data_IF_126085944558
#
_entry.id   IF_126085944558
#
_cell.length_a   1.000
_cell.length_b   1.000
_cell.length_c   1.000
_cell.angle_alpha   90.00
_cell.angle_beta   90.00
_cell.angle_gamma   90.00
#
_symmetry.space_group_name_H-M   'P 1'
#
loop_
_entity.id
_entity.type
_entity.pdbx_description
1 polymer ?
#
# COMPACT_ATOMS: atom_id res chain seq x y z
N UNK A 1 -19.80 35.46 46.91
CA UNK A 1 -20.46 34.28 46.74
C UNK A 1 -19.92 34.53 45.14
N UNK A 2 -19.51 35.38 44.77
CA UNK A 2 -18.83 35.49 43.30
C UNK A 2 -17.13 34.10 42.97
N UNK A 3 -16.57 34.69 43.92
CA UNK A 3 -15.21 33.78 43.90
C UNK A 3 -15.08 32.09 43.56
N UNK A 4 -16.06 31.46 43.68
CA UNK A 4 -16.44 30.47 43.93
C UNK A 4 -16.59 29.80 42.37
N UNK A 5 -17.65 30.49 42.07
CA UNK A 5 -18.28 30.43 40.67
C UNK A 5 -16.98 30.64 39.50
N UNK A 6 -16.40 31.67 39.66
CA UNK A 6 -15.10 31.92 38.72
C UNK A 6 -14.22 30.59 38.42
N UNK A 7 -13.49 30.28 40.11
CA UNK A 7 -12.42 29.03 39.65
C UNK A 7 -13.51 27.66 39.08
N UNK A 8 -14.67 27.54 39.37
CA UNK A 8 -15.94 26.51 38.33
C UNK A 8 -15.36 26.42 37.37
N UNK A 9 -15.50 27.46 36.74
CA UNK A 9 -15.64 28.03 35.05
C UNK A 9 -14.04 27.65 34.42
N UNK A 10 -13.20 27.95 35.16
CA UNK A 10 -11.39 28.34 34.96
C UNK A 10 -11.55 26.53 34.33
N UNK A 11 -11.78 25.58 36.05
CA UNK A 11 -11.26 24.37 35.97
C UNK A 11 -12.00 23.55 35.26
N UNK A 12 -13.16 23.89 34.55
CA UNK A 12 -13.88 23.41 33.67
C UNK A 12 -13.13 23.79 31.92
N UNK A 13 -12.88 24.68 31.82
CA UNK A 13 -12.36 25.27 30.14
C UNK A 13 -10.59 24.58 30.19
N UNK A 14 -10.34 24.75 31.42
CA UNK A 14 -8.84 23.92 31.46
C UNK A 14 -8.98 22.50 31.25
N UNK A 15 -10.11 22.03 31.59
CA UNK A 15 -10.46 20.29 31.69
C UNK A 15 -10.57 19.94 30.44
N UNK A 16 -11.76 20.65 29.10
CA UNK A 16 -11.94 20.59 28.35
C UNK A 16 -10.79 20.74 27.19
N UNK A 17 -9.91 21.79 27.72
CA UNK A 17 -8.51 21.84 26.63
C UNK A 17 -7.52 20.35 26.61
N UNK A 18 -7.52 19.95 27.91
CA UNK A 18 -6.46 18.97 28.03
C UNK A 18 -6.98 17.49 27.50
N UNK A 19 -8.06 17.84 27.23
CA UNK A 19 -8.76 16.46 26.08
C UNK A 19 -9.07 16.47 24.81
N UNK A 20 -7.94 17.30 23.98
CA UNK A 20 -8.12 17.48 22.37
C UNK A 20 -6.72 17.11 21.94
N UNK A 21 -5.89 16.45 22.73
CA UNK A 21 -4.34 16.17 22.32
C UNK A 21 -4.26 14.41 21.96
N UNK A 22 -4.58 13.64 22.35
CA UNK A 22 -4.59 12.34 22.46
C UNK A 22 -4.82 11.85 20.95
N UNK A 23 -3.37 12.54 20.03
CA UNK A 23 -3.50 11.75 18.90
C UNK A 23 -3.03 10.40 18.97
N UNK A 24 -2.65 9.25 18.67
CA UNK A 24 -2.70 8.02 19.10
C UNK A 24 -1.48 8.03 17.86
N UNK A 25 -0.34 7.65 18.54
CA UNK A 25 0.75 7.38 18.13
C UNK A 25 0.64 6.49 17.01
N UNK A 26 0.71 6.58 15.46
CA UNK A 26 0.39 5.03 14.57
C UNK A 26 1.91 5.21 14.57
N UNK A 27 1.91 3.71 15.01
CA UNK A 27 2.94 2.84 14.96
C UNK A 27 3.29 2.28 13.80
N UNK A 28 3.79 3.04 12.78
CA UNK A 28 4.36 2.76 11.37
C UNK A 28 5.64 1.67 11.58
N UNK A 29 5.92 1.37 12.76
CA UNK A 29 6.96 0.25 12.74
C UNK A 29 6.42 -1.25 11.54
N UNK A 30 7.05 -1.22 10.52
CA UNK A 30 7.14 -2.15 9.57
C UNK A 30 6.03 -1.92 8.52
N UNK A 31 6.12 -0.49 8.40
CA UNK A 31 5.07 0.15 7.03
C UNK A 31 6.66 0.59 6.16
N UNK A 32 6.41 -0.34 5.00
CA UNK A 32 7.59 -0.12 3.96
C UNK A 32 6.47 1.61 2.83
N UNK A 33 7.38 1.96 2.37
CA UNK A 33 7.42 2.42 1.31
C UNK A 33 7.35 2.17 -0.12
N UNK A 34 6.19 1.78 -0.69
CA UNK A 34 6.20 0.84 -1.78
C UNK A 34 6.84 1.39 -2.97
N UNK A 35 7.21 1.22 -3.76
CA UNK A 35 7.77 2.05 -4.73
C UNK A 35 6.46 1.78 -6.62
N UNK A 36 6.31 2.63 -6.90
CA UNK A 36 5.52 2.47 -8.25
C UNK A 36 6.56 2.74 -9.41
N UNK A 37 5.64 1.79 -10.33
CA UNK A 37 6.61 1.57 -11.72
C UNK A 37 5.07 1.76 -12.50
N UNK A 38 5.62 2.46 -13.61
CA UNK A 38 4.14 2.82 -14.51
C UNK A 38 3.10 3.37 -13.89
N UNK A 39 3.09 3.69 -12.71
CA UNK A 39 2.33 4.13 -12.20
C UNK A 39 1.43 3.00 -11.04
N UNK A 40 1.63 1.78 -11.27
CA UNK A 40 1.56 0.93 -10.79
C UNK A 40 2.33 0.31 -9.49
N UNK A 41 1.68 -0.08 -8.23
CA UNK A 41 2.70 -0.49 -7.03
C UNK A 41 2.80 -1.47 -7.12
N UNK A 42 4.23 -1.96 -6.46
CA UNK A 42 5.01 -3.71 -6.83
C UNK A 42 5.35 -4.07 -5.49
N UNK A 43 4.76 -5.02 -5.23
CA UNK A 43 4.86 -5.71 -3.88
C UNK A 43 6.06 -7.19 -4.31
N UNK A 44 7.08 -7.35 -3.46
CA UNK A 44 7.88 -8.32 -3.65
C UNK A 44 8.28 -8.81 -2.79
N UNK A 45 7.70 -10.18 -2.43
CA UNK A 45 8.18 -10.77 -1.27
C UNK A 45 7.17 -10.54 0.41
N UNK A 46 6.25 -9.42 -0.37
CA UNK A 46 5.34 -8.64 0.80
C UNK A 46 3.78 -8.30 0.45
N UNK A 47 2.99 -8.81 1.31
CA UNK A 47 1.73 -7.93 0.81
C UNK A 47 1.08 -6.66 1.02
N UNK A 48 0.20 -6.11 0.37
CA UNK A 48 -0.51 -4.66 0.66
C UNK A 48 -1.50 -5.16 2.08
N UNK A 49 -1.14 -4.05 2.79
CA UNK A 49 -2.04 -3.72 4.17
C UNK A 49 -3.47 -3.24 3.90
N UNK A 50 -3.55 -2.81 2.32
CA UNK A 50 -4.85 -1.96 2.16
C UNK A 50 -5.56 -3.75 1.66
N UNK A 51 -7.02 -3.76 1.93
CA UNK A 51 -7.92 -4.55 1.13
C UNK A 51 -7.75 -4.55 -0.51
N UNK A 52 -7.78 -5.48 -0.93
CA UNK A 52 -7.69 -6.14 -2.31
C UNK A 52 -8.87 -6.91 -2.79
N UNK A 53 -8.95 -7.28 -4.02
CA UNK A 53 -9.62 -8.45 -5.04
C UNK A 53 -8.41 -8.54 -5.93
N UNK A 54 -8.45 -10.13 -5.96
CA UNK A 54 -7.35 -10.33 -7.28
C UNK A 54 -8.40 -10.09 -8.89
N UNK A 55 -7.63 -9.73 -9.67
CA UNK A 55 -7.75 -9.73 -11.17
C UNK A 55 -7.57 -10.28 -11.72
N UNK A 56 -5.85 -10.97 -12.14
CA UNK A 56 -5.58 -12.06 -12.83
C UNK A 56 -4.80 -12.90 -11.93
N UNK A 57 -4.17 -13.47 -12.80
CA UNK A 57 -2.86 -14.40 -12.41
C UNK A 57 -1.95 -14.73 -13.14
N UNK A 58 -0.86 -14.07 -13.67
CA UNK A 58 0.21 -14.26 -14.40
C UNK A 58 1.41 -15.89 -14.32
N UNK A 59 1.28 -16.44 -14.37
CA UNK A 59 2.67 -17.45 -14.38
C UNK A 59 3.46 -16.91 -15.60
N UNK A 60 4.74 -16.44 -14.66
CA UNK A 60 5.91 -16.21 -15.70
C UNK A 60 7.30 -16.74 -14.72
N UNK A 61 8.30 -17.31 -16.09
CA UNK A 61 9.40 -17.75 -15.50
C UNK A 61 10.73 -17.27 -14.88
N UNK A 62 10.31 -15.84 -14.39
CA UNK A 62 11.13 -15.05 -13.83
C UNK A 62 12.60 -15.70 -13.09
N UNK A 63 12.18 -16.87 -12.93
CA UNK A 63 13.45 -17.89 -12.13
C UNK A 63 14.53 -17.94 -13.33
N UNK A 64 14.00 -17.58 -14.67
CA UNK A 64 15.05 -17.87 -15.45
C UNK A 64 16.05 -16.59 -15.48
N UNK A 65 15.62 -15.44 -15.73
CA UNK A 65 16.16 -14.06 -15.61
C UNK A 65 16.53 -13.63 -14.15
N UNK A 66 16.54 -14.06 -12.91
CA UNK A 66 17.28 -14.11 -12.29
C UNK A 66 18.63 -14.52 -12.14
N UNK A 67 18.93 -15.33 -13.14
CA UNK A 67 20.43 -15.96 -12.86
C UNK A 67 21.23 -15.03 -13.97
N UNK A 68 20.68 -14.33 -14.84
CA UNK A 68 21.38 -13.51 -15.67
C UNK A 68 21.60 -11.80 -15.57
N UNK A 69 22.41 -11.08 -14.96
CA UNK A 69 22.41 -9.82 -15.11
C UNK A 69 21.02 -8.77 -14.90
N UNK A 70 20.39 -8.44 -14.74
CA UNK A 70 18.94 -7.95 -14.48
C UNK A 70 18.95 -7.48 -13.48
N UNK A 71 18.48 -6.49 -13.12
CA UNK A 71 18.49 -5.90 -11.94
C UNK A 71 16.59 -6.41 -11.89
N UNK A 72 16.14 -6.74 -9.79
CA UNK A 72 14.86 -6.64 -10.03
C UNK A 72 14.00 -5.59 -10.44
N UNK A 73 14.61 -4.17 -10.45
CA UNK A 73 13.72 -3.17 -10.89
C UNK A 73 13.14 -3.65 -12.20
N UNK A 74 14.18 -3.58 -13.33
CA UNK A 74 14.13 -4.02 -14.67
C UNK A 74 13.14 -5.08 -14.96
N UNK A 75 12.63 -6.31 -14.22
CA UNK A 75 11.76 -7.20 -14.36
C UNK A 75 11.00 -6.95 -13.58
N UNK A 76 10.66 -5.85 -12.45
CA UNK A 76 9.31 -5.67 -12.64
C UNK A 76 8.62 -4.77 -13.43
N UNK A 77 9.88 -3.81 -13.90
CA UNK A 77 9.02 -3.01 -14.98
C UNK A 77 8.48 -3.71 -16.44
N UNK A 78 9.16 -5.16 -17.05
CA UNK A 78 8.75 -5.82 -17.77
C UNK A 78 7.71 -6.62 -17.34
N UNK A 79 7.30 -6.78 -15.84
CA UNK A 79 6.08 -7.40 -15.39
C UNK A 79 5.00 -6.44 -15.59
N UNK A 80 5.05 -5.30 -14.99
CA UNK A 80 4.08 -4.29 -15.27
C UNK A 80 4.11 -4.00 -16.44
N UNK A 81 4.88 -3.76 -17.41
CA UNK A 81 4.30 -3.29 -19.09
C UNK A 81 3.66 -4.73 -19.50
N UNK A 82 3.45 -6.01 -19.14
CA UNK A 82 3.14 -7.11 -19.52
C UNK A 82 1.77 -7.52 -19.20
N UNK A 83 1.50 -6.66 -18.11
CA UNK A 83 0.22 -6.58 -17.33
C UNK A 83 -0.78 -5.70 -17.77
N UNK A 84 -0.29 -4.36 -18.33
CA UNK A 84 -0.51 -3.29 -18.76
C UNK A 84 -0.85 -3.41 -20.54
N UNK A 85 0.25 -4.15 -20.78
CA UNK A 85 -0.46 -5.01 -22.19
C UNK A 85 -1.43 -5.85 -22.56
N UNK A 86 -1.79 -6.26 -20.99
CA UNK A 86 -2.89 -7.72 -20.99
C UNK A 86 -4.01 -6.71 -20.79
N UNK A 87 -4.15 -5.77 -20.25
CA UNK A 87 -5.58 -4.76 -19.59
C UNK A 87 -5.78 -3.63 -21.13
N UNK A 88 -4.62 -3.86 -21.98
CA UNK A 88 -4.95 -2.32 -23.47
C UNK A 88 -5.65 -3.72 -24.54
N UNK A 89 -5.40 -4.76 -23.94
CA UNK A 89 -5.79 -6.06 -24.73
C UNK A 89 -7.35 -6.66 -24.28
N UNK A 90 -7.71 -5.54 -23.41
CA UNK A 90 -8.89 -6.46 -23.06
C UNK A 90 -9.00 -7.38 -22.07
N UNK A 91 -7.71 -7.98 -21.98
CA UNK A 91 -7.62 -9.50 -21.25
C UNK A 91 -8.37 -10.15 -20.08
N UNK A 92 -8.04 -8.52 -19.32
CA UNK A 92 -7.46 -8.05 -17.94
C UNK A 92 -8.53 -7.00 -17.53
N UNK A 93 -9.38 -6.43 -16.45
CA UNK A 93 -9.60 -5.52 -15.96
C UNK A 93 -8.64 -4.43 -15.56
N UNK A 94 -9.20 -3.44 -15.12
CA UNK A 94 -8.14 -2.34 -14.26
C UNK A 94 -7.51 -2.55 -13.32
N UNK A 95 -6.25 -2.35 -12.78
CA UNK A 95 -6.00 -3.20 -11.36
C UNK A 95 -4.94 -1.92 -11.49
N UNK A 96 -4.51 -1.99 -10.05
CA UNK A 96 -4.02 -0.91 -9.63
C UNK A 96 -2.07 -1.27 -8.98
N UNK A 97 -2.15 -2.62 -8.43
CA UNK A 97 -0.80 -3.36 -7.96
C UNK A 97 -0.57 -4.56 -8.79
N UNK A 98 0.82 -5.37 -8.58
CA UNK A 98 1.31 -6.26 -9.59
C UNK A 98 1.76 -6.88 -7.65
N UNK A 99 1.71 -7.84 -7.38
CA UNK A 99 2.80 -8.72 -6.29
C UNK A 99 2.74 -10.23 -6.24
N UNK A 100 3.99 -9.88 -5.98
CA UNK A 100 4.58 -11.98 -5.93
C UNK A 100 5.36 -12.43 -4.90
N UNK A 101 5.31 -13.43 -4.51
CA UNK A 101 6.00 -13.65 -3.20
C UNK A 101 7.43 -14.44 -4.35
N UNK A 102 7.28 -15.41 -5.16
CA UNK A 102 8.39 -16.29 -5.41
C UNK A 102 8.77 -15.73 -6.64
N UNK A 103 8.42 -14.76 -7.41
CA UNK A 103 9.09 -14.55 -8.40
C UNK A 103 8.31 -15.24 -9.76
N UNK A 104 7.84 -16.38 -9.08
CA UNK A 104 7.18 -17.52 -10.63
C UNK A 104 5.51 -16.59 -11.00
N UNK A 105 5.07 -16.59 -10.06
CA UNK A 105 3.30 -16.27 -10.00
C UNK A 105 3.30 -14.59 -9.64
N UNK A 106 3.40 -13.78 -10.70
CA UNK A 106 2.69 -12.35 -10.31
C UNK A 106 0.97 -12.57 -10.08
N UNK A 107 0.39 -12.05 -8.94
CA UNK A 107 -0.78 -11.65 -8.68
C UNK A 107 -0.99 -10.19 -9.12
N UNK A 108 -2.06 -9.87 -9.56
CA UNK A 108 -2.61 -8.67 -10.26
C UNK A 108 -3.37 -8.34 -9.32
N UNK A 109 -3.44 -7.17 -8.78
CA UNK A 109 -4.43 -6.89 -7.88
C UNK A 109 -5.17 -5.22 -7.70
N UNK A 110 -6.35 -5.52 -7.80
CA UNK A 110 -7.24 -3.94 -7.61
C UNK A 110 -7.33 -3.60 -6.28
N UNK A 111 -7.35 -2.69 -5.87
CA UNK A 111 -7.70 -2.59 -4.19
C UNK A 111 -9.20 -1.93 -4.34
N UNK A 112 -9.98 -2.72 -2.63
CA UNK A 112 -11.10 -1.98 -2.84
C UNK A 112 -12.01 -0.69 -2.07
N UNK A 113 -10.68 0.26 -2.19
CA UNK A 113 -10.50 1.74 -1.95
C UNK A 113 -11.13 2.58 -3.13
#
# INVERSE_FOLDING_TARGET
>A
MTTRLYYGIVVLVIASLTLFSFSPLQDSKGLGRVQKTLGKEVYVMCEPVREYEVVDRLTTSLTSSLAGRQTIQKQMQEVVDRALKRKDKGKIGDFDAVMTDDGDVIVIIKFKD
#
